data_IF_938610732516
#
_entry.id   IF_938610732516
#
_cell.length_a   1.000
_cell.length_b   1.000
_cell.length_c   1.000
_cell.angle_alpha   90.00
_cell.angle_beta   90.00
_cell.angle_gamma   90.00
#
_symmetry.space_group_name_H-M   'P 1'
#
loop_
_entity.id
_entity.type
_entity.pdbx_description
1 polymer ?
#
# COMPACT_ATOMS: atom_id res chain seq x y z
N UNK A 1 2.53 -16.61 11.32
CA UNK A 1 3.18 -14.94 10.73
C UNK A 1 4.90 -15.75 11.52
N UNK A 2 5.59 -15.78 10.64
CA UNK A 2 7.31 -16.29 11.05
C UNK A 2 7.92 -14.86 11.21
N UNK A 3 9.02 -15.19 11.85
CA UNK A 3 10.12 -13.85 12.44
C UNK A 3 11.34 -14.33 12.27
N UNK A 4 12.59 -13.24 12.22
CA UNK A 4 13.70 -13.66 12.24
C UNK A 4 14.35 -12.56 12.81
N UNK A 5 15.88 -12.79 13.22
CA UNK A 5 16.70 -11.22 13.77
C UNK A 5 17.53 -12.27 12.64
N UNK A 6 18.24 -10.65 11.91
CA UNK A 6 19.21 -11.35 11.09
C UNK A 6 19.40 -9.48 10.81
N UNK A 7 20.66 -8.93 10.02
CA UNK A 7 20.78 -7.73 9.09
C UNK A 7 19.86 -7.20 9.16
N UNK A 8 18.73 -7.26 8.07
CA UNK A 8 17.89 -6.56 7.79
C UNK A 8 16.87 -6.16 8.90
N UNK A 9 16.34 -6.88 9.77
CA UNK A 9 16.12 -7.06 11.23
C UNK A 9 16.86 -5.57 11.90
N UNK A 10 17.86 -5.55 12.23
CA UNK A 10 18.87 -4.33 12.21
C UNK A 10 18.67 -3.28 11.72
N UNK A 11 18.98 -3.20 10.77
CA UNK A 11 18.33 -1.99 9.72
C UNK A 11 17.23 -1.24 9.76
N UNK A 12 16.46 -1.86 10.20
CA UNK A 12 15.03 -1.40 9.95
C UNK A 12 14.97 -1.17 11.92
N UNK A 13 15.51 -1.91 12.56
CA UNK A 13 15.22 -1.02 13.79
C UNK A 13 16.14 -0.15 13.94
N UNK A 14 17.11 0.51 13.65
CA UNK A 14 17.59 1.59 13.86
C UNK A 14 16.90 2.98 13.01
N UNK A 15 15.81 2.64 11.89
CA UNK A 15 15.17 3.39 11.26
C UNK A 15 13.84 3.85 12.11
N UNK A 16 13.61 2.56 12.98
CA UNK A 16 12.70 2.74 14.67
C UNK A 16 13.12 3.04 15.22
N UNK A 17 14.36 3.62 15.53
CA UNK A 17 14.52 4.34 16.85
C UNK A 17 15.08 3.51 17.81
N UNK A 18 14.81 1.39 18.25
CA UNK A 18 14.74 1.13 18.63
C UNK A 18 16.15 1.68 19.83
N UNK A 19 16.10 1.60 21.27
CA UNK A 19 16.98 2.27 22.26
C UNK A 19 18.13 0.62 22.06
N UNK A 20 19.39 1.22 22.16
CA UNK A 20 20.58 0.57 22.16
C UNK A 20 20.40 -0.77 23.05
N UNK A 21 20.14 -0.43 24.08
CA UNK A 21 20.04 -1.29 25.51
C UNK A 21 19.38 -2.72 25.06
N UNK A 22 18.49 -2.10 24.12
CA UNK A 22 17.19 -3.98 23.74
C UNK A 22 18.26 -4.29 22.60
N UNK A 23 18.65 -3.42 21.40
CA UNK A 23 19.26 -3.80 20.26
C UNK A 23 20.59 -5.39 20.87
N UNK A 24 21.58 -4.59 21.61
CA UNK A 24 22.34 -5.40 22.69
C UNK A 24 22.06 -6.89 22.71
N UNK A 25 20.66 -6.72 23.66
CA UNK A 25 20.53 -8.09 24.01
C UNK A 25 19.77 -8.99 22.77
N UNK A 26 19.31 -8.21 21.94
CA UNK A 26 18.38 -9.24 20.60
C UNK A 26 19.85 -9.76 20.37
N UNK A 27 21.21 -9.08 20.13
CA UNK A 27 21.83 -9.76 19.32
C UNK A 27 22.60 -11.00 20.14
N UNK A 28 22.08 -11.43 21.49
CA UNK A 28 22.33 -12.44 21.98
C UNK A 28 21.40 -13.95 21.83
N UNK A 29 20.43 -13.17 21.12
CA UNK A 29 19.65 -14.26 21.16
C UNK A 29 19.62 -15.04 19.47
N UNK A 30 19.32 -16.45 19.13
CA UNK A 30 19.46 -17.33 17.86
C UNK A 30 19.49 -15.98 17.03
N UNK A 31 20.13 -16.03 16.13
CA UNK A 31 20.41 -14.94 15.23
C UNK A 31 19.93 -16.13 13.78
N UNK A 32 19.50 -15.62 12.19
CA UNK A 32 19.26 -16.36 10.99
C UNK A 32 18.11 -17.50 11.58
N UNK A 33 17.79 -17.07 12.47
CA UNK A 33 16.88 -18.68 12.89
C UNK A 33 15.57 -17.98 12.72
N UNK A 34 14.51 -18.63 12.38
CA UNK A 34 12.52 -18.67 12.24
C UNK A 34 12.54 -18.98 13.31
N UNK A 35 11.38 -17.81 13.72
CA UNK A 35 10.34 -18.02 15.13
C UNK A 35 8.84 -17.71 14.80
N UNK A 36 8.48 -18.81 15.39
CA UNK A 36 6.87 -18.68 15.31
C UNK A 36 6.48 -17.08 16.84
N UNK A 37 5.17 -16.68 16.71
CA UNK A 37 4.87 -15.78 17.72
C UNK A 37 5.31 -16.38 18.80
N UNK A 38 5.05 -17.54 19.24
CA UNK A 38 5.16 -18.21 20.64
C UNK A 38 6.58 -18.01 20.88
N UNK A 39 7.34 -18.35 20.27
CA UNK A 39 8.59 -18.57 20.09
C UNK A 39 9.56 -16.94 20.56
N UNK A 40 9.26 -16.05 19.60
CA UNK A 40 9.84 -14.66 19.81
C UNK A 40 9.30 -14.45 21.12
N UNK A 41 8.46 -14.04 21.78
CA UNK A 41 7.53 -13.52 22.41
C UNK A 41 8.25 -13.91 24.01
N UNK A 42 8.27 -15.55 24.35
CA UNK A 42 9.21 -16.08 24.96
C UNK A 42 10.48 -15.73 25.51
N UNK A 43 11.10 -15.63 24.28
CA UNK A 43 12.42 -14.82 24.18
C UNK A 43 12.95 -13.65 24.92
N UNK A 44 11.80 -12.82 24.33
CA UNK A 44 12.14 -11.51 24.64
C UNK A 44 11.26 -11.29 26.23
N UNK A 45 10.58 -12.20 26.38
CA UNK A 45 10.24 -12.42 27.90
C UNK A 45 10.94 -12.96 28.65
N UNK A 46 11.93 -13.48 28.47
CA UNK A 46 12.93 -14.25 29.32
C UNK A 46 14.45 -13.39 29.04
N UNK A 47 14.42 -12.66 28.30
CA UNK A 47 16.16 -11.95 27.81
C UNK A 47 15.58 -10.23 28.08
N UNK A 48 14.81 -10.01 27.49
CA UNK A 48 14.50 -8.62 27.70
C UNK A 48 13.26 -7.91 28.89
N UNK A 49 13.51 -8.48 29.85
CA UNK A 49 13.10 -7.68 31.12
C UNK A 49 12.74 -6.57 31.22
N UNK A 50 11.57 -6.03 31.42
CA UNK A 50 11.04 -4.81 31.19
C UNK A 50 11.42 -4.01 30.06
N UNK A 51 10.86 -4.84 29.25
CA UNK A 51 10.47 -4.32 27.79
C UNK A 51 9.20 -3.45 27.45
N UNK A 52 9.27 -2.33 26.92
CA UNK A 52 7.80 -2.01 27.02
C UNK A 52 7.17 -2.12 25.72
N UNK A 53 5.80 -2.25 25.47
CA UNK A 53 4.93 -2.18 24.67
C UNK A 53 5.32 -2.11 23.18
N UNK A 54 5.45 -0.58 23.21
CA UNK A 54 6.22 -0.22 21.76
C UNK A 54 7.23 -0.66 21.42
N UNK A 55 8.29 -0.56 22.12
CA UNK A 55 9.84 -1.49 21.81
C UNK A 55 9.51 -2.85 21.76
N UNK A 56 8.57 -3.89 22.07
CA UNK A 56 8.20 -5.05 21.54
C UNK A 56 7.72 -5.07 20.39
N UNK A 57 6.62 -3.73 20.05
CA UNK A 57 6.18 -3.94 18.59
C UNK A 57 6.45 -3.84 17.60
N UNK A 58 8.13 -2.72 17.88
CA UNK A 58 8.80 -1.96 16.72
C UNK A 58 9.88 -3.58 16.36
N UNK A 59 9.93 -4.61 17.35
CA UNK A 59 10.77 -5.51 17.63
C UNK A 59 10.48 -6.64 16.53
N UNK A 60 8.64 -6.79 16.83
CA UNK A 60 8.06 -7.79 16.60
C UNK A 60 7.91 -7.52 14.68
N UNK A 61 7.60 -5.84 14.36
CA UNK A 61 7.35 -5.71 13.23
C UNK A 61 8.83 -5.66 12.34
N UNK A 62 9.39 -5.31 12.85
CA UNK A 62 11.37 -5.30 12.09
C UNK A 62 11.29 -6.61 12.09
N UNK A 63 11.05 -7.68 12.64
CA UNK A 63 11.61 -9.05 12.81
C UNK A 63 10.57 -9.88 12.06
N UNK A 64 9.30 -9.49 11.05
CA UNK A 64 8.62 -10.18 11.15
C UNK A 64 8.72 -9.53 9.27
N UNK A 65 8.92 -8.29 8.86
CA UNK A 65 9.20 -7.17 7.89
C UNK A 65 10.23 -8.05 7.66
N UNK A 66 11.75 -8.27 7.93
CA UNK A 66 13.04 -9.32 8.21
C UNK A 66 12.65 -10.93 7.17
N UNK A 67 11.78 -11.43 8.18
CA UNK A 67 11.53 -12.68 7.20
C UNK A 67 10.78 -12.68 6.12
N UNK A 68 9.60 -11.75 5.77
CA UNK A 68 9.30 -11.72 4.66
C UNK A 68 9.84 -11.28 3.26
N UNK A 69 10.97 -10.61 3.59
CA UNK A 69 11.78 -10.04 2.64
C UNK A 69 13.05 -11.34 2.25
N UNK A 70 13.06 -12.41 3.53
CA UNK A 70 14.23 -13.06 3.55
C UNK A 70 13.73 -14.62 2.59
N UNK A 71 12.48 -14.88 3.09
CA UNK A 71 11.91 -15.72 2.35
C UNK A 71 11.92 -16.12 1.18
N UNK A 72 11.72 -17.13 0.44
CA UNK A 72 11.35 -17.36 -0.90
C UNK A 72 10.24 -17.60 -1.86
N UNK A 73 9.48 -18.40 -0.84
CA UNK A 73 8.01 -18.78 -1.06
C UNK A 73 6.89 -18.07 -1.76
N UNK A 74 7.06 -16.48 -1.23
CA UNK A 74 6.38 -15.55 -2.00
C UNK A 74 7.16 -14.61 -2.39
N UNK A 75 6.74 -13.82 -3.54
CA UNK A 75 7.59 -12.72 -4.10
C UNK A 75 7.51 -11.52 -3.21
N UNK A 76 8.90 -11.03 -2.91
CA UNK A 76 8.75 -9.00 -2.16
C UNK A 76 8.08 -8.60 -2.81
N UNK A 77 6.92 -7.75 -2.28
CA UNK A 77 6.36 -6.59 -3.22
C UNK A 77 7.13 -5.80 -3.52
N UNK A 78 7.52 -5.23 -4.35
CA UNK A 78 8.36 -4.01 -5.01
C UNK A 78 7.84 -2.84 -4.84
N UNK A 79 6.56 -2.41 -4.43
CA UNK A 79 5.72 -1.36 -4.27
C UNK A 79 4.38 -1.70 -4.24
N UNK A 80 3.93 -0.83 -2.86
CA UNK A 80 2.56 -0.59 -2.71
C UNK A 80 2.10 0.89 -2.83
N UNK A 81 0.53 1.09 -3.37
CA UNK A 81 0.11 2.06 -3.10
C UNK A 81 -0.87 2.29 -1.61
N UNK A 82 -0.58 3.56 -0.92
CA UNK A 82 -1.78 3.25 0.14
C UNK A 82 -2.13 4.73 0.37
N UNK A 83 -2.80 5.02 1.26
CA UNK A 83 -3.53 6.56 2.69
C UNK A 83 -2.64 7.30 3.30
N UNK A 84 -1.14 6.75 3.11
CA UNK A 84 -0.65 7.23 3.99
C UNK A 84 -0.51 6.40 5.82
N UNK A 85 -1.49 5.18 5.94
CA UNK A 85 -1.45 4.81 6.78
C UNK A 85 0.22 3.98 7.46
N UNK A 86 0.62 3.83 8.38
CA UNK A 86 2.15 3.77 9.14
C UNK A 86 1.98 2.37 8.99
N UNK A 87 1.51 1.14 9.19
CA UNK A 87 1.72 -0.20 9.12
C UNK A 87 2.26 -0.27 7.59
N UNK A 88 2.03 0.12 6.47
CA UNK A 88 2.85 -0.12 5.06
C UNK A 88 3.54 0.50 5.07
N UNK A 89 4.30 1.19 6.06
CA UNK A 89 5.83 1.89 5.69
C UNK A 89 6.47 0.67 5.99
N UNK A 90 8.44 0.43 5.13
CA UNK A 90 9.00 -0.02 5.55
C UNK A 90 8.62 -1.80 5.14
N UNK A 91 7.66 -2.38 4.57
CA UNK A 91 7.03 -3.50 4.27
C UNK A 91 7.75 -3.56 2.93
N UNK A 92 8.02 -2.54 1.90
CA UNK A 92 8.14 -2.66 0.60
C UNK A 92 9.35 -1.37 0.31
N UNK A 93 10.15 -1.95 -0.84
CA UNK A 93 11.26 -0.84 -1.04
C UNK A 93 10.51 0.78 -1.53
N UNK A 94 9.63 0.46 -2.23
CA UNK A 94 9.34 1.67 -2.78
C UNK A 94 7.34 2.03 -2.02
N UNK A 95 7.04 3.00 -1.87
CA UNK A 95 5.57 3.24 -1.27
C UNK A 95 5.36 4.33 -2.14
N UNK A 96 4.04 4.34 -2.83
CA UNK A 96 3.11 5.22 -3.70
C UNK A 96 1.83 5.51 -3.06
N UNK A 97 1.85 7.17 -2.33
CA UNK A 97 0.72 7.56 -2.22
C UNK A 97 -0.84 8.20 -2.84
N UNK A 98 -1.83 7.71 -2.38
CA UNK A 98 -2.62 8.08 -3.24
C UNK A 98 -3.52 9.66 -3.43
N UNK A 99 -3.05 10.21 -4.66
CA UNK A 99 -3.46 11.18 -4.75
C UNK A 99 -4.77 12.00 -4.21
N UNK A 100 -5.82 10.80 -3.93
CA UNK A 100 -7.37 11.29 -3.55
C UNK A 100 -7.17 11.11 -2.08
N UNK A 101 -6.67 10.98 -1.72
CA UNK A 101 -6.17 10.63 0.08
C UNK A 101 -5.78 12.18 0.42
N UNK A 102 -4.75 12.34 -0.58
CA UNK A 102 -3.87 13.97 -0.08
C UNK A 102 -4.74 14.88 -0.52
N UNK A 103 -5.70 14.98 -1.43
CA UNK A 103 -6.78 16.07 -2.43
C UNK A 103 -7.51 16.12 -0.97
N UNK A 104 -7.94 14.74 -0.22
CA UNK A 104 -8.73 15.00 0.83
C UNK A 104 -8.50 16.00 2.25
N UNK A 105 -7.48 15.99 2.31
CA UNK A 105 -7.21 17.10 3.83
C UNK A 105 -6.81 18.10 3.14
N UNK A 106 -7.16 18.68 1.76
CA UNK A 106 -7.24 20.25 1.66
C UNK A 106 -8.88 20.69 1.69
N UNK A 107 -9.77 19.46 1.47
CA UNK A 107 -10.67 19.60 1.28
C UNK A 107 -11.61 19.98 2.57
N UNK A 108 -11.36 19.17 3.85
CA UNK A 108 -11.13 19.27 4.95
C UNK A 108 -10.86 20.76 5.74
N UNK A 109 -10.30 21.68 4.95
CA UNK A 109 -10.40 23.06 5.39
C UNK A 109 -11.46 23.70 5.28
N UNK A 110 -11.42 24.66 6.26
CA UNK A 110 -13.08 25.35 6.12
C UNK A 110 -12.82 26.76 6.49
N UNK A 111 -12.50 27.53 5.71
CA UNK A 111 -11.88 29.26 5.88
C UNK A 111 -13.16 29.68 6.03
N UNK A 112 -13.19 30.84 7.48
CA UNK A 112 -13.84 31.19 7.25
C UNK A 112 -14.18 32.28 6.47
N UNK A 113 -12.75 33.01 6.48
CA UNK A 113 -12.55 34.38 5.83
C UNK A 113 -12.86 34.07 4.07
N UNK A 114 -13.60 34.74 3.79
CA UNK A 114 -13.96 34.70 2.11
C UNK A 114 -12.81 35.00 1.31
N UNK A 115 -11.90 35.92 1.59
CA UNK A 115 -10.52 35.81 0.66
C UNK A 115 -9.67 34.25 0.69
N UNK A 116 -9.68 33.83 2.09
CA UNK A 116 -8.90 32.32 2.33
C UNK A 116 -10.23 31.35 1.58
N UNK A 117 -10.94 31.45 1.27
CA UNK A 117 -12.02 30.19 0.87
C UNK A 117 -11.70 30.50 -0.93
N UNK A 118 -11.91 31.80 -1.31
CA UNK A 118 -10.93 32.15 -2.85
C UNK A 118 -9.49 31.56 -3.19
N UNK A 119 -8.69 31.44 -2.02
CA UNK A 119 -7.46 30.86 -2.16
C UNK A 119 -7.95 29.41 -2.23
N UNK A 120 -7.94 29.02 -1.04
CA UNK A 120 -8.48 27.71 -1.10
C UNK A 120 -9.24 26.91 -2.23
N UNK A 121 -10.40 27.28 -3.55
CA UNK A 121 -10.77 26.80 -3.94
C UNK A 121 -9.82 27.38 -5.16
N UNK A 122 -9.19 28.06 -5.45
CA UNK A 122 -8.34 28.49 -6.57
C UNK A 122 -6.76 27.42 -6.48
N UNK A 123 -6.80 27.13 -5.46
CA UNK A 123 -5.71 25.64 -5.03
C UNK A 123 -6.05 24.67 -5.63
N UNK A 124 -7.33 24.13 -5.15
CA UNK A 124 -7.76 22.93 -5.12
C UNK A 124 -8.09 22.75 -6.97
N UNK A 125 -8.67 23.70 -7.62
CA UNK A 125 -8.76 23.53 -9.01
C UNK A 125 -7.03 23.07 -9.78
N UNK A 126 -6.40 23.96 -9.29
CA UNK A 126 -4.55 23.86 -9.82
C UNK A 126 -3.74 22.54 -9.33
N UNK A 127 -4.46 22.17 -7.96
CA UNK A 127 -4.15 20.79 -7.69
C UNK A 127 -5.02 19.60 -8.87
N UNK A 128 -6.38 19.46 -9.01
CA UNK A 128 -6.75 18.77 -9.59
C UNK A 128 -6.21 18.78 -10.97
N UNK A 129 -6.03 20.23 -11.27
CA UNK A 129 -5.54 19.68 -12.85
C UNK A 129 -3.66 19.12 -12.67
N UNK A 130 -3.10 19.59 -11.93
CA UNK A 130 -2.00 18.56 -11.58
C UNK A 130 -2.55 17.10 -11.70
N UNK A 131 -3.32 16.46 -10.86
CA UNK A 131 -3.74 14.91 -10.88
C UNK A 131 -4.22 14.63 -12.46
N UNK A 132 -4.70 15.52 -13.02
CA UNK A 132 -5.66 14.95 -14.34
C UNK A 132 -4.08 14.93 -15.60
N UNK A 133 -3.18 15.74 -14.88
CA UNK A 133 -2.23 15.73 -16.11
C UNK A 133 -0.97 14.46 -15.60
N UNK A 134 -1.14 14.14 -14.20
CA UNK A 134 -0.26 12.88 -14.17
C UNK A 134 -0.96 11.86 -14.45
N UNK A 135 -2.43 11.63 -14.33
CA UNK A 135 -3.54 10.96 -15.01
C UNK A 135 -3.05 10.43 -16.57
N UNK A 136 -3.02 11.80 -17.14
CA UNK A 136 -2.72 11.63 -18.99
C UNK A 136 -0.64 11.28 -19.15
N UNK A 137 -0.08 11.44 -18.22
CA UNK A 137 1.29 10.90 -18.34
C UNK A 137 1.15 9.34 -18.57
N UNK A 138 0.64 8.71 -17.93
CA UNK A 138 0.62 7.21 -17.51
C UNK A 138 0.14 6.83 -19.35
N UNK A 139 -0.41 7.67 -19.91
CA UNK A 139 -0.62 6.70 -21.36
C UNK A 139 0.02 6.97 -22.25
N UNK A 140 0.83 7.82 -22.53
CA UNK A 140 2.02 8.21 -23.34
C UNK A 140 3.21 8.92 -22.24
N UNK A 141 4.13 8.45 -21.32
CA UNK A 141 5.35 8.80 -20.51
C UNK A 141 6.07 9.12 -21.82
N UNK A 142 6.78 10.11 -20.91
CA UNK A 142 8.39 10.58 -20.94
C UNK A 142 8.81 11.52 -20.73
N UNK A 143 10.41 11.13 -20.52
CA UNK A 143 11.11 12.12 -19.52
C UNK A 143 10.91 13.52 -19.40
N UNK A 144 10.94 14.46 -20.79
CA UNK A 144 10.28 15.82 -20.75
C UNK A 144 9.44 16.16 -19.89
N UNK A 145 8.38 15.26 -20.17
CA UNK A 145 6.71 15.48 -19.64
C UNK A 145 6.61 15.12 -17.98
N UNK A 146 7.78 14.22 -17.89
CA UNK A 146 8.13 13.83 -16.12
C UNK A 146 8.94 14.45 -15.59
N UNK A 147 9.90 15.71 -16.22
CA UNK A 147 10.51 16.72 -15.44
C UNK A 147 9.72 18.05 -15.14
N UNK A 148 8.52 18.07 -16.26
CA UNK A 148 7.57 19.19 -16.50
C UNK A 148 6.85 19.24 -15.62
N UNK A 149 6.18 17.98 -14.78
CA UNK A 149 5.31 17.46 -13.80
C UNK A 149 5.61 17.52 -12.61
N UNK A 150 7.20 17.48 -12.16
CA UNK A 150 8.29 17.71 -11.30
C UNK A 150 8.14 19.17 -10.81
N UNK A 151 8.67 20.22 -12.08
CA UNK A 151 8.36 21.20 -11.62
C UNK A 151 7.08 22.03 -11.42
N UNK A 152 6.16 21.62 -12.27
CA UNK A 152 4.72 22.02 -11.85
C UNK A 152 4.59 21.84 -10.63
N UNK A 153 4.40 20.45 -9.69
CA UNK A 153 4.34 19.83 -8.41
C UNK A 153 5.21 21.48 -7.18
N UNK A 154 6.47 21.50 -7.77
CA UNK A 154 7.16 21.89 -7.20
C UNK A 154 6.75 23.32 -7.13
N UNK A 155 6.50 24.27 -7.97
CA UNK A 155 5.71 25.54 -8.04
C UNK A 155 4.18 25.36 -7.26
N UNK A 156 3.41 24.47 -7.48
CA UNK A 156 2.33 24.71 -7.07
C UNK A 156 2.27 24.24 -5.35
N UNK A 157 2.94 23.53 -5.01
CA UNK A 157 3.36 23.16 -3.51
C UNK A 157 4.33 24.24 -2.45
N UNK A 158 5.25 24.81 -3.30
CA UNK A 158 6.14 25.55 -2.75
C UNK A 158 5.95 27.57 -2.44
N UNK A 159 4.78 27.73 -3.24
CA UNK A 159 4.30 29.42 -3.62
C UNK A 159 3.54 29.15 -2.22
N UNK A 160 4.06 30.64 -1.27
CA UNK A 160 3.15 31.03 -0.25
C UNK A 160 1.88 31.41 -0.49
N UNK A 161 0.59 30.81 0.61
CA UNK A 161 -0.62 31.43 -0.09
C UNK A 161 -0.71 32.70 0.74
N UNK A 162 -0.43 32.97 1.82
CA UNK A 162 -0.93 33.58 3.13
C UNK A 162 -1.93 32.77 3.95
N UNK A 163 -2.30 31.86 3.20
CA UNK A 163 -3.42 30.92 4.33
C UNK A 163 -2.56 30.15 5.18
N UNK A 164 -2.70 30.14 6.25
CA UNK A 164 -1.17 29.52 7.03
C UNK A 164 -1.54 27.71 6.94
N UNK A 165 -2.85 27.53 7.61
CA UNK A 165 -3.37 26.13 7.48
C UNK A 165 -3.07 25.44 6.39
N UNK A 166 -3.50 26.42 4.84
CA UNK A 166 -2.94 25.59 3.32
C UNK A 166 -1.74 25.35 3.34
N UNK A 167 -0.76 26.59 3.94
CA UNK A 167 0.71 26.40 3.65
C UNK A 167 1.00 25.43 4.65
N UNK A 168 0.52 25.01 5.21
CA UNK A 168 1.10 23.79 6.11
C UNK A 168 0.69 22.84 5.81
N UNK A 169 -0.41 22.58 4.99
CA UNK A 169 -0.91 21.34 4.19
C UNK A 169 -0.22 20.94 3.07
N UNK A 170 0.54 22.24 2.70
CA UNK A 170 1.53 22.43 1.04
C UNK A 170 2.66 21.43 1.43
N UNK A 171 3.04 22.36 2.90
CA UNK A 171 4.35 21.88 3.25
C UNK A 171 4.70 20.32 3.86
N UNK A 172 3.94 19.53 4.47
CA UNK A 172 3.39 18.27 4.88
C UNK A 172 3.76 17.22 3.56
N UNK A 173 3.07 17.86 2.02
CA UNK A 173 2.75 16.87 0.81
C UNK A 173 4.42 17.46 -0.14
N UNK A 174 4.72 18.53 0.35
CA UNK A 174 6.02 18.68 -0.62
C UNK A 174 7.47 17.37 0.49
N UNK A 175 6.83 17.28 1.15
CA UNK A 175 7.59 16.40 2.28
C UNK A 175 7.50 14.85 1.63
N UNK A 176 6.65 14.60 1.03
CA UNK A 176 6.20 12.85 0.66
C UNK A 176 5.84 13.17 -1.22
N UNK A 177 6.93 13.96 -1.72
CA UNK A 177 6.89 14.36 -2.62
C UNK A 177 7.27 13.19 -3.44
N UNK A 178 8.44 11.95 -3.04
CA UNK A 178 9.00 10.94 -3.67
C UNK A 178 7.63 9.77 -3.73
N UNK A 179 7.42 9.87 -2.99
CA UNK A 179 5.81 8.96 -2.55
C UNK A 179 4.82 8.96 -3.67
N UNK A 180 4.76 10.56 -3.77
CA UNK A 180 3.21 11.06 -4.86
C UNK A 180 3.39 11.32 -6.02
N UNK A 181 4.85 11.54 -6.50
CA UNK A 181 5.46 11.56 -7.87
C UNK A 181 6.08 10.17 -8.14
N UNK A 182 5.69 8.97 -7.46
CA UNK A 182 6.38 7.87 -7.99
C UNK A 182 5.96 6.94 -8.94
N UNK A 183 4.50 7.62 -9.92
CA UNK A 183 4.59 7.41 -11.18
C UNK A 183 5.07 7.96 -12.21
N UNK A 184 6.21 8.84 -11.43
CA UNK A 184 6.33 9.72 -12.99
C UNK A 184 7.97 8.59 -13.31
N UNK A 185 8.59 7.28 -12.30
CA UNK A 185 9.56 6.40 -12.80
C UNK A 185 8.83 4.54 -13.32
N UNK A 186 7.65 4.86 -12.27
CA UNK A 186 6.63 3.51 -12.99
C UNK A 186 5.66 4.23 -13.28
N UNK A 187 5.24 4.37 -14.74
CA UNK A 187 3.51 5.26 -15.20
C UNK A 187 2.43 4.01 -15.51
N UNK A 188 2.71 2.68 -14.85
CA UNK A 188 1.75 1.77 -14.79
C UNK A 188 0.96 1.80 -13.38
N UNK A 189 1.75 2.23 -12.04
CA UNK A 189 1.10 2.57 -11.09
C UNK A 189 0.06 3.55 -11.46
N UNK A 190 -1.18 3.00 -10.17
CA UNK A 190 -2.20 4.33 -9.95
C UNK A 190 -2.11 5.24 -9.27
N UNK A 191 -2.87 6.06 -9.43
CA UNK A 191 -2.91 7.20 -8.44
C UNK A 191 -3.24 7.44 -7.39
N UNK A 192 -4.22 5.79 -7.19
CA UNK A 192 -5.09 6.23 -6.04
C UNK A 192 -5.54 4.60 -5.81
N UNK A 193 -5.83 4.41 -4.52
CA UNK A 193 -6.04 3.06 -3.90
C UNK A 193 -7.29 2.81 -4.03
N UNK A 194 -8.46 3.47 -4.87
CA UNK A 194 -9.87 3.37 -4.94
C UNK A 194 -10.38 1.93 -4.81
N UNK A 195 -9.41 1.04 -6.07
CA UNK A 195 -9.62 -0.43 -6.05
C UNK A 195 -9.60 -1.18 -4.68
N UNK A 196 -8.75 -0.72 -3.76
CA UNK A 196 -8.45 -1.41 -2.85
C UNK A 196 -9.84 -1.22 -1.87
N UNK A 197 -10.55 0.14 -1.44
CA UNK A 197 -11.69 0.48 -0.95
C UNK A 197 -12.02 0.05 -0.70
N UNK A 198 -13.00 -0.07 -2.42
CA UNK A 198 -14.10 -0.50 -3.06
C UNK A 198 -14.37 -1.63 -2.68
N UNK A 199 -13.03 -2.86 -2.47
CA UNK A 199 -12.92 -4.43 -1.92
C UNK A 199 -13.30 -4.29 -0.59
N UNK A 200 -12.83 -4.00 0.14
CA UNK A 200 -12.73 -3.13 1.80
C UNK A 200 -14.58 -3.30 1.73
N UNK A 201 -14.77 -2.19 1.23
CA UNK A 201 -16.42 -1.34 1.56
C UNK A 201 -17.22 -2.64 1.67
N UNK A 202 -17.30 -3.62 0.85
CA UNK A 202 -18.55 -4.46 0.43
C UNK A 202 -18.03 -5.51 1.78
N UNK A 203 -16.76 -5.82 2.13
CA UNK A 203 -17.03 -6.85 3.40
C UNK A 203 -17.40 -5.97 4.91
N UNK A 204 -16.87 -4.21 4.68
CA UNK A 204 -18.04 -3.30 6.12
C UNK A 204 -19.17 -3.09 5.63
N UNK A 205 -19.68 -3.14 4.73
CA UNK A 205 -21.22 -3.04 4.50
C UNK A 205 -21.67 -4.35 5.02
N UNK A 206 -21.32 -5.51 4.18
CA UNK A 206 -22.24 -6.57 4.85
C UNK A 206 -21.96 -6.89 6.40
N UNK A 207 -20.75 -6.58 7.10
CA UNK A 207 -20.63 -6.80 8.70
C UNK A 207 -21.46 -5.79 9.22
N UNK A 208 -21.37 -5.18 9.06
CA UNK A 208 -22.86 -3.74 9.72
C UNK A 208 -24.79 -4.18 9.43
N UNK A 209 -24.48 -4.53 8.45
CA UNK A 209 -25.86 -5.18 8.08
C UNK A 209 -26.33 -6.44 8.50
N UNK A 210 -25.32 -7.32 8.89
CA UNK A 210 -25.06 -8.81 9.52
C UNK A 210 -24.97 -8.49 10.89
N UNK A 211 -24.70 -7.91 11.42
CA UNK A 211 -24.17 -7.58 12.93
C UNK A 211 -23.26 -8.41 13.12
N UNK A 212 -21.74 -8.72 12.24
CA UNK A 212 -20.80 -8.91 12.41
C UNK A 212 -21.01 -11.05 12.45
N UNK A 213 -19.97 -11.66 12.55
CA UNK A 213 -20.33 -12.81 12.77
C UNK A 213 -19.81 -13.01 14.14
N UNK A 214 -20.81 -13.99 14.70
CA UNK A 214 -20.81 -14.67 15.71
C UNK A 214 -19.96 -15.79 16.23
N UNK A 215 -19.20 -16.67 15.26
CA UNK A 215 -18.74 -18.10 15.41
C UNK A 215 -17.31 -17.90 14.32
N UNK A 216 -16.24 -17.88 14.85
CA UNK A 216 -14.95 -18.75 13.57
C UNK A 216 -15.39 -18.83 12.42
N UNK A 217 -16.01 -20.43 12.43
CA UNK A 217 -16.48 -20.85 11.12
C UNK A 217 -17.45 -19.75 10.50
N UNK A 218 -18.28 -19.28 10.91
CA UNK A 218 -19.26 -18.19 10.08
C UNK A 218 -18.21 -17.07 9.30
N UNK A 219 -17.07 -16.58 10.16
CA UNK A 219 -16.11 -15.60 9.80
C UNK A 219 -15.79 -16.39 8.28
N UNK A 220 -14.75 -17.59 8.63
CA UNK A 220 -14.60 -18.22 7.52
C UNK A 220 -15.51 -18.85 6.35
N UNK A 221 -16.33 -18.98 6.15
CA UNK A 221 -17.35 -18.73 5.48
C UNK A 221 -17.54 -17.79 4.91
N UNK A 222 -17.91 -16.60 5.73
CA UNK A 222 -17.83 -15.46 5.09
C UNK A 222 -16.68 -14.45 4.32
N UNK A 223 -15.36 -14.81 4.50
CA UNK A 223 -14.49 -14.61 3.47
C UNK A 223 -14.08 -15.46 2.63
N UNK A 224 -14.62 -16.63 2.35
CA UNK A 224 -14.18 -17.48 1.54
C UNK A 224 -15.83 -16.98 0.68
N UNK A 225 -16.65 -16.59 0.88
CA UNK A 225 -17.70 -16.68 -0.15
C UNK A 225 -17.42 -15.08 -0.37
N UNK A 226 -17.08 -14.07 -0.10
CA UNK A 226 -16.96 -12.58 -0.26
C UNK A 226 -15.46 -12.94 -1.35
N UNK A 227 -14.42 -13.61 -1.17
CA UNK A 227 -13.70 -13.65 -2.15
C UNK A 227 -14.05 -14.47 -3.38
N UNK A 228 -14.91 -15.05 -2.87
CA UNK A 228 -15.48 -15.64 -4.28
C UNK A 228 -15.83 -14.89 -5.62
N UNK A 229 -17.09 -14.12 -4.42
CA UNK A 229 -17.87 -13.22 -5.67
C UNK A 229 -17.09 -12.35 -5.88
N UNK A 230 -16.16 -11.48 -5.62
CA UNK A 230 -15.42 -10.28 -5.56
C UNK A 230 -14.18 -10.65 -7.16
N UNK A 231 -13.98 -12.17 -6.84
CA UNK A 231 -13.05 -12.53 -8.01
C UNK A 231 -13.75 -13.29 -8.93
N UNK A 232 -14.87 -13.99 -9.32
CA UNK A 232 -16.47 -13.71 -10.17
C UNK A 232 -16.35 -13.04 -10.87
N UNK A 233 -16.81 -11.77 -10.22
CA UNK A 233 -16.85 -10.32 -10.75
C UNK A 233 -15.47 -9.67 -11.59
N UNK A 234 -14.41 -9.91 -10.92
CA UNK A 234 -13.44 -9.68 -11.87
C UNK A 234 -12.94 -9.96 -13.07
N UNK A 235 -13.24 -11.49 -13.00
CA UNK A 235 -13.04 -12.07 -14.45
C UNK A 235 -14.37 -11.83 -14.93
N UNK A 236 -15.14 -11.84 -15.02
CA UNK A 236 -16.37 -11.43 -15.64
C UNK A 236 -17.46 -12.95 -15.81
N UNK A 237 -17.01 -13.96 -14.76
CA UNK A 237 -17.38 -15.08 -14.71
C UNK A 237 -18.93 -14.77 -13.51
N UNK A 238 -20.13 -15.42 -13.91
CA UNK A 238 -21.35 -15.83 -12.45
C UNK A 238 -21.12 -16.51 -11.51
N UNK A 239 -20.76 -15.74 -10.31
CA UNK A 239 -20.81 -16.38 -9.41
C UNK A 239 -21.49 -17.62 -8.71
N UNK A 240 -23.15 -17.53 -9.09
CA UNK A 240 -23.65 -18.53 -9.64
C UNK A 240 -23.71 -19.97 -10.38
N UNK A 241 -23.03 -19.34 -11.22
CA UNK A 241 -22.25 -20.25 -12.57
C UNK A 241 -21.39 -21.40 -11.98
N UNK A 242 -20.17 -20.65 -11.48
CA UNK A 242 -19.20 -21.10 -10.56
C UNK A 242 -19.56 -22.07 -9.54
N UNK A 243 -20.49 -21.82 -8.62
CA UNK A 243 -21.15 -22.58 -7.47
C UNK A 243 -21.79 -23.73 -8.03
N UNK A 244 -22.45 -23.29 -9.20
CA UNK A 244 -23.05 -24.86 -9.62
C UNK A 244 -22.19 -25.59 -10.56
N UNK A 245 -21.08 -25.43 -11.07
CA UNK A 245 -19.85 -26.12 -11.82
C UNK A 245 -19.83 -26.98 -10.42
N UNK A 246 -18.89 -26.42 -9.55
CA UNK A 246 -17.93 -27.13 -8.62
C UNK A 246 -19.29 -27.45 -7.38
N UNK A 247 -20.36 -27.58 -7.75
CA UNK A 247 -21.25 -28.36 -6.99
C UNK A 247 -21.35 -29.68 -7.48
N UNK A 248 -22.10 -29.31 -8.69
CA UNK A 248 -22.34 -31.18 -9.80
C UNK A 248 -21.37 -31.70 -10.21
N UNK A 249 -19.69 -30.94 -10.09
CA UNK A 249 -18.17 -31.74 -10.46
C UNK A 249 -18.42 -31.35 -11.98
N UNK A 250 -19.02 -30.77 -12.50
CA UNK A 250 -19.35 -30.86 -13.97
C UNK A 250 -18.03 -30.12 -14.74
N UNK A 251 -17.11 -29.71 -13.75
CA UNK A 251 -15.98 -28.97 -14.79
C UNK A 251 -15.58 -28.11 -16.14
N UNK A 252 -17.00 -27.40 -16.51
CA UNK A 252 -16.65 -26.61 -17.06
C UNK A 252 -16.04 -25.43 -17.10
N UNK A 253 -16.12 -24.39 -15.89
CA UNK A 253 -15.33 -23.34 -15.75
C UNK A 253 -14.52 -23.98 -15.58
N UNK A 254 -12.79 -22.92 -15.97
CA UNK A 254 -11.42 -23.25 -15.11
C UNK A 254 -11.51 -22.88 -13.46
N UNK A 255 -10.79 -24.01 -12.79
CA UNK A 255 -10.43 -23.27 -11.11
C UNK A 255 -10.18 -21.87 -11.86
N UNK A 256 -10.62 -20.53 -10.91
CA UNK A 256 -10.05 -19.43 -10.56
C UNK A 256 -8.65 -18.98 -10.63
N UNK A 257 -7.97 -19.60 -9.92
CA UNK A 257 -7.01 -19.72 -9.90
C UNK A 257 -5.73 -19.90 -11.10
N UNK A 258 -6.44 -20.81 -11.79
CA UNK A 258 -5.82 -21.07 -13.44
C UNK A 258 -6.19 -19.69 -14.05
N UNK A 259 -7.05 -19.42 -13.99
CA UNK A 259 -7.87 -17.82 -14.99
C UNK A 259 -7.17 -16.99 -14.24
N UNK A 260 -7.11 -16.98 -13.29
CA UNK A 260 -6.19 -15.87 -12.78
C UNK A 260 -5.03 -15.69 -12.87
N UNK A 261 -3.75 -17.03 -13.05
CA UNK A 261 -2.96 -16.69 -13.69
C UNK A 261 -2.58 -16.74 -15.47
N UNK A 262 -3.62 -17.14 -15.73
CA UNK A 262 -3.51 -16.65 -17.04
C UNK A 262 -3.88 -15.22 -17.96
N UNK A 263 -4.53 -14.64 -16.93
CA UNK A 263 -4.85 -13.30 -17.33
C UNK A 263 -3.63 -12.17 -16.79
N UNK A 264 -2.98 -12.58 -15.76
CA UNK A 264 -2.03 -11.84 -15.08
C UNK A 264 -0.68 -12.52 -16.17
N UNK A 265 -0.48 -13.44 -16.77
CA UNK A 265 0.76 -13.33 -17.91
C UNK A 265 0.18 -12.43 -18.97
N UNK A 266 -1.16 -12.02 -19.13
CA UNK A 266 -1.14 -10.78 -20.52
C UNK A 266 -0.54 -9.71 -19.92
N UNK A 267 -1.22 -8.91 -18.95
CA UNK A 267 -1.03 -7.71 -18.34
C UNK A 267 0.04 -7.67 -17.91
N UNK A 268 1.26 -6.55 -18.24
CA UNK A 268 2.69 -6.22 -17.92
C UNK A 268 2.24 -5.26 -16.63
N UNK A 269 2.06 -5.49 -15.69
CA UNK A 269 2.06 -4.72 -14.38
C UNK A 269 3.55 -4.33 -13.34
N UNK A 270 4.90 -4.38 -14.81
CA UNK A 270 5.95 -3.99 -14.06
C UNK A 270 6.82 -4.15 -14.98
N UNK A 271 6.59 -3.68 -16.40
CA UNK A 271 7.74 -2.90 -17.08
C UNK A 271 8.60 -2.21 -16.74
N UNK A 272 8.49 -1.77 -16.08
CA UNK A 272 9.28 -0.51 -15.75
C UNK A 272 10.21 -0.80 -14.81
N UNK A 273 9.88 -1.94 -13.99
CA UNK A 273 10.85 -2.53 -13.48
C UNK A 273 11.48 -4.01 -14.00
N UNK A 274 11.39 -4.07 -15.29
CA UNK A 274 11.93 -5.44 -15.95
C UNK A 274 13.61 -4.88 -16.53
N UNK A 275 13.56 -3.86 -16.95
CA UNK A 275 15.00 -3.51 -17.39
C UNK A 275 15.77 -4.54 -18.21
N UNK A 276 15.27 -4.49 -19.18
CA UNK A 276 15.68 -4.80 -20.43
C UNK A 276 14.95 -4.08 -21.84
N UNK A 277 15.58 -3.00 -21.97
CA UNK A 277 14.88 -2.11 -23.00
C UNK A 277 13.60 -1.34 -23.38
N UNK A 278 12.83 -0.57 -23.75
CA UNK A 278 11.78 -0.33 -23.77
C UNK A 278 11.90 -0.80 -25.68
N UNK A 279 11.18 -1.30 -26.09
CA UNK A 279 10.59 -1.77 -27.08
C UNK A 279 9.85 -0.19 -27.97
N UNK A 280 11.16 0.53 -28.49
CA UNK A 280 10.60 1.58 -29.61
C UNK A 280 9.70 1.06 -30.32
N UNK A 281 8.16 1.75 -30.34
CA UNK A 281 7.28 1.56 -31.36
C UNK A 281 7.31 1.30 -32.45
N UNK A 282 6.97 0.49 -33.16
CA UNK A 282 7.21 0.54 -34.50
C UNK A 282 6.16 1.19 -34.85
N UNK A 283 6.00 2.36 -35.66
CA UNK A 283 5.03 2.99 -36.43
C UNK A 283 4.65 2.17 -37.04
#
# INVERSE_FOLDING_TARGET
MEFVLNSITYDLLEVLNLPNKWEHRLKLLPQETAFTEIELNRLLDEHLVNLNSQSRTCIQEAAAIAFYHQQSTIPVIKTLISDDAPQFKLLTDELALCWVHEGRHYKKLSPFIAYHQKILDNFLDRFWKLYRKLLAYRDSPSQEQADQLRSEFGTLFREKTGYEHLDERKRLTIAKQEELLLVLKHPELPLHNNPAELAARTMVLRRKISYATQIFLGTKAWDIFMSLVDTTRKLGISFFEYISDRISQAGIILPLATIIRSEASVDSFGWSWSAESFPTPNY
#
